data_IF_230203373506
#
_entry.id   IF_230203373506
#
_cell.length_a   1.000
_cell.length_b   1.000
_cell.length_c   1.000
_cell.angle_alpha   90.00
_cell.angle_beta   90.00
_cell.angle_gamma   90.00
#
_symmetry.space_group_name_H-M   'P 1'
#
loop_
_entity.id
_entity.type
_entity.pdbx_description
1 polymer ?
#
# COMPACT_ATOMS: atom_id res chain seq x y z
N UNK A 1 1.91 -14.86 -40.41
CA UNK A 1 1.71 -13.74 -39.39
C UNK A 1 2.56 -12.46 -39.24
N UNK A 2 1.56 -11.44 -39.77
CA UNK A 2 2.11 -10.07 -40.65
C UNK A 2 2.54 -8.98 -38.93
N UNK A 3 3.92 -8.76 -39.26
CA UNK A 3 4.62 -7.65 -38.66
C UNK A 3 3.83 -7.06 -37.74
N UNK A 4 3.14 -6.52 -37.92
CA UNK A 4 1.86 -5.38 -38.06
C UNK A 4 1.23 -6.00 -36.43
N UNK A 5 1.02 -7.82 -36.22
CA UNK A 5 0.21 -8.25 -35.35
C UNK A 5 1.31 -8.16 -34.12
N UNK A 6 2.82 -8.94 -34.41
CA UNK A 6 3.70 -8.77 -33.18
C UNK A 6 3.86 -7.53 -32.75
N UNK A 7 4.22 -6.22 -33.88
CA UNK A 7 4.00 -5.09 -33.02
C UNK A 7 3.02 -4.47 -31.85
N UNK A 8 1.99 -4.82 -32.29
CA UNK A 8 0.70 -4.90 -31.78
C UNK A 8 0.44 -5.80 -30.29
N UNK A 9 0.77 -6.73 -30.25
CA UNK A 9 0.96 -7.31 -28.78
C UNK A 9 2.03 -6.87 -28.30
N UNK A 10 3.52 -6.55 -28.77
CA UNK A 10 4.56 -6.20 -28.08
C UNK A 10 3.99 -5.00 -27.51
N UNK A 11 3.58 -3.46 -28.28
CA UNK A 11 3.01 -2.63 -27.70
C UNK A 11 1.56 -2.58 -25.85
N UNK A 12 0.92 -3.79 -26.67
CA UNK A 12 0.11 -4.70 -25.16
C UNK A 12 0.74 -4.88 -24.13
N UNK A 13 1.64 -5.61 -24.81
CA UNK A 13 2.51 -6.17 -23.10
C UNK A 13 3.20 -5.20 -22.70
N UNK A 14 3.98 -4.48 -23.25
CA UNK A 14 4.52 -3.28 -22.77
C UNK A 14 3.60 -2.44 -21.98
N UNK A 15 2.58 -2.10 -22.31
CA UNK A 15 1.47 -1.14 -21.51
C UNK A 15 1.12 -1.75 -20.38
N UNK A 16 0.64 -3.49 -20.41
CA UNK A 16 0.59 -4.09 -19.38
C UNK A 16 0.91 -3.97 -18.62
N UNK A 17 2.68 -4.14 -18.70
CA UNK A 17 3.88 -4.30 -17.70
C UNK A 17 4.18 -3.05 -16.94
N UNK A 18 3.78 -2.06 -17.62
CA UNK A 18 4.09 -0.49 -16.71
C UNK A 18 2.76 -0.09 -15.82
N UNK A 19 1.57 -0.84 -16.58
CA UNK A 19 0.03 -0.74 -15.48
C UNK A 19 0.65 -1.94 -14.22
N UNK A 20 1.31 -3.02 -14.26
CA UNK A 20 1.25 -3.93 -13.36
C UNK A 20 2.16 -3.64 -12.25
N UNK A 21 3.42 -2.72 -12.75
CA UNK A 21 4.45 -2.63 -11.52
C UNK A 21 3.89 -2.01 -9.98
N UNK A 22 2.50 -1.33 -9.76
CA UNK A 22 1.97 -0.66 -8.57
C UNK A 22 1.36 -1.50 -7.41
N UNK A 23 1.12 -2.91 -8.04
CA UNK A 23 -0.49 -3.65 -7.68
C UNK A 23 0.49 -4.29 -6.15
N UNK A 24 2.11 -4.74 -6.05
CA UNK A 24 2.08 -5.49 -5.00
C UNK A 24 2.59 -4.05 -4.15
N UNK A 25 1.22 -3.45 -3.30
CA UNK A 25 1.49 -2.88 -1.88
C UNK A 25 1.79 -4.22 -1.15
N UNK A 26 3.01 -3.92 0.02
CA UNK A 26 3.25 -5.31 1.17
C UNK A 26 1.70 -5.29 1.86
N UNK A 27 1.55 -6.01 2.37
CA UNK A 27 0.67 -6.43 3.17
C UNK A 27 0.41 -5.76 4.51
N UNK A 28 -0.08 -4.26 4.41
CA UNK A 28 0.03 -3.28 5.25
C UNK A 28 -1.14 -2.51 5.14
N UNK A 29 -1.90 -2.25 5.86
CA UNK A 29 -3.13 -1.40 6.35
C UNK A 29 -2.99 -0.25 6.94
N UNK A 30 -3.75 0.36 6.89
CA UNK A 30 -3.99 1.21 8.15
C UNK A 30 -5.52 1.51 8.90
N UNK A 31 -4.95 1.31 10.23
CA UNK A 31 -6.15 0.78 11.04
C UNK A 31 -6.23 2.61 12.00
N UNK A 32 -8.02 2.08 12.43
CA UNK A 32 -8.67 3.59 12.77
C UNK A 32 -9.32 4.31 11.81
N UNK A 33 -10.93 4.88 12.04
CA UNK A 33 -11.60 5.78 11.18
C UNK A 33 -11.58 7.18 11.59
N UNK A 34 -11.60 7.95 10.39
CA UNK A 34 -11.74 9.47 11.60
C UNK A 34 -13.01 9.73 11.43
N UNK A 35 -13.48 10.89 12.27
CA UNK A 35 -12.72 12.00 13.26
C UNK A 35 -12.09 11.60 14.01
N UNK A 36 -12.24 10.32 14.73
CA UNK A 36 -11.62 9.39 15.88
C UNK A 36 -11.06 8.37 16.16
N UNK A 37 -9.78 8.55 16.21
CA UNK A 37 -8.90 7.12 15.98
C UNK A 37 -8.15 6.59 16.71
N UNK A 38 -8.42 5.25 17.59
CA UNK A 38 -7.94 4.77 18.36
C UNK A 38 -7.31 3.37 17.58
N UNK A 39 -6.70 3.52 16.47
CA UNK A 39 -6.29 2.33 15.65
C UNK A 39 -5.40 1.53 16.40
N UNK A 40 -5.60 0.41 15.21
CA UNK A 40 -5.38 -1.29 16.37
C UNK A 40 -4.62 -2.44 15.38
N UNK A 41 -3.44 -3.25 15.55
CA UNK A 41 -3.08 -3.92 14.92
C UNK A 41 -3.67 -5.24 15.24
N UNK A 42 -4.13 -6.23 14.73
CA UNK A 42 -4.31 -7.76 15.00
C UNK A 42 -3.39 -8.60 15.59
N UNK A 43 -3.68 -9.50 16.30
CA UNK A 43 -2.76 -9.95 17.17
C UNK A 43 -1.58 -10.38 16.47
N UNK A 44 -1.68 -10.81 15.19
CA UNK A 44 -0.67 -11.44 13.99
C UNK A 44 -0.25 -10.70 13.24
N UNK A 45 -0.77 -9.07 13.41
CA UNK A 45 0.22 -7.95 13.09
C UNK A 45 1.29 -7.61 13.48
N UNK A 46 1.80 -6.87 13.07
CA UNK A 46 3.11 -5.91 13.71
C UNK A 46 2.71 -3.98 13.58
N UNK A 47 2.79 -3.45 14.41
CA UNK A 47 2.82 -1.78 14.13
C UNK A 47 3.58 -1.31 14.36
N UNK A 48 3.83 -0.49 12.50
CA UNK A 48 4.79 0.33 12.19
C UNK A 48 4.64 1.65 12.21
N UNK A 49 3.49 2.09 12.53
CA UNK A 49 3.76 3.48 12.50
C UNK A 49 2.01 3.70 12.94
N UNK A 50 2.57 5.08 13.74
CA UNK A 50 1.39 5.67 14.26
C UNK A 50 1.26 6.97 13.63
N UNK A 51 -0.15 7.24 12.74
CA UNK A 51 -0.14 8.78 11.71
C UNK A 51 -1.69 9.62 12.39
N UNK A 52 -1.34 10.77 11.82
CA UNK A 52 -3.06 11.32 12.34
C UNK A 52 -3.55 11.23 11.23
N UNK A 53 -2.75 11.42 9.53
CA UNK A 53 -4.03 11.30 9.07
C UNK A 53 -3.69 9.75 8.12
N UNK A 54 -2.94 9.19 8.16
CA UNK A 54 -2.66 7.20 7.88
C UNK A 54 -3.10 7.79 5.87
N UNK A 55 -3.69 6.87 5.86
CA UNK A 55 -4.55 6.45 4.38
C UNK A 55 -5.40 7.36 4.02
N UNK A 56 -5.92 8.35 4.83
CA UNK A 56 -6.99 9.34 4.56
C UNK A 56 -6.75 10.56 5.27
N UNK A 57 -8.57 10.60 6.35
CA UNK A 57 -8.81 12.06 6.76
C UNK A 57 -7.89 12.43 8.08
N UNK A 58 -7.54 13.39 8.60
CA UNK A 58 -7.25 13.60 9.91
C UNK A 58 -8.18 13.10 11.21
N UNK A 59 -7.70 12.48 11.99
CA UNK A 59 -7.68 11.95 13.42
C UNK A 59 -7.65 13.46 14.17
N UNK A 60 -9.05 13.42 15.15
CA UNK A 60 -9.06 14.65 16.30
C UNK A 60 -8.77 14.16 17.26
N UNK A 61 -8.50 12.68 17.71
CA UNK A 61 -8.42 12.24 18.83
C UNK A 61 -7.55 10.90 18.65
N UNK A 62 -6.26 10.70 19.41
CA UNK A 62 -5.46 9.49 18.89
C UNK A 62 -5.34 9.34 17.34
N UNK A 63 -4.47 8.27 17.18
CA UNK A 63 -4.01 8.24 16.14
C UNK A 63 -4.06 6.99 14.96
N UNK A 64 -4.26 6.75 13.79
CA UNK A 64 -4.08 5.59 12.92
C UNK A 64 -3.06 5.09 13.48
N UNK A 65 -3.25 3.06 12.69
CA UNK A 65 -1.85 2.79 13.09
C UNK A 65 -1.48 1.49 11.86
N UNK A 66 -0.29 1.62 11.09
CA UNK A 66 -0.17 1.18 9.79
C UNK A 66 0.20 -0.24 10.62
N UNK A 67 -0.88 -1.13 9.68
CA UNK A 67 -0.26 -2.59 10.47
C UNK A 67 0.13 -3.73 9.42
N UNK A 68 0.87 -4.34 9.72
CA UNK A 68 1.45 -5.07 8.54
C UNK A 68 2.01 -6.50 9.07
N UNK A 69 2.04 -7.57 7.95
CA UNK A 69 2.35 -8.79 8.76
C UNK A 69 3.72 -8.97 9.22
N UNK A 70 4.43 -8.06 8.96
CA UNK A 70 5.85 -8.53 9.82
C UNK A 70 6.49 -7.24 9.21
N UNK A 71 7.87 -7.10 10.33
CA UNK A 71 8.49 -5.74 10.48
C UNK A 71 9.10 -5.85 9.20
N UNK A 72 9.56 -6.62 8.25
CA UNK A 72 10.52 -6.90 6.96
C UNK A 72 9.39 -6.05 6.40
N UNK A 73 8.26 -6.31 5.77
CA UNK A 73 6.60 -5.66 5.39
C UNK A 73 7.10 -4.32 5.99
N UNK A 74 7.08 -4.12 7.39
CA UNK A 74 7.59 -2.62 7.77
C UNK A 74 8.35 -1.79 6.90
N UNK A 75 9.42 -1.87 6.93
CA UNK A 75 10.70 -1.65 6.18
C UNK A 75 10.49 -1.23 5.10
N UNK A 76 9.80 -2.29 4.04
CA UNK A 76 9.27 -1.85 2.72
C UNK A 76 8.04 -1.05 2.60
N UNK A 77 7.14 -1.18 3.65
CA UNK A 77 5.93 -0.15 3.70
C UNK A 77 6.18 1.59 3.97
N UNK A 78 7.30 1.54 4.44
CA UNK A 78 8.13 2.89 5.40
C UNK A 78 8.60 3.48 3.81
N UNK A 79 9.59 3.04 3.39
CA UNK A 79 10.44 3.20 2.41
C UNK A 79 9.48 3.82 1.17
N UNK A 80 8.29 3.26 0.99
CA UNK A 80 7.42 4.14 -0.26
C UNK A 80 6.59 5.10 0.46
N UNK A 81 6.64 5.46 1.63
CA UNK A 81 5.76 6.58 2.21
C UNK A 81 6.98 7.87 2.25
N UNK A 82 8.02 7.94 1.44
CA UNK A 82 9.12 8.76 1.36
C UNK A 82 8.82 9.38 0.08
#
# INVERSE_FOLDING_TARGET
>A
MTVRMKLCLLLFILVVAFAFNEALAPHCRWDGTAPFCAGLCLYDEVTCEYDKYGDGKKCWTDNKVLCCESWHTCEAARNNLD
#
